data_IF_955085352369
#
_entry.id   IF_955085352369
#
_cell.length_a   1.000
_cell.length_b   1.000
_cell.length_c   1.000
_cell.angle_alpha   90.00
_cell.angle_beta   90.00
_cell.angle_gamma   90.00
#
_symmetry.space_group_name_H-M   'P 1'
#
loop_
_entity.id
_entity.type
_entity.pdbx_description
1 polymer ?
#
# COMPACT_ATOMS: atom_id res chain seq x y z
N UNK A 1 29.96 9.23 22.30
CA UNK A 1 28.52 8.87 21.47
C UNK A 1 27.25 8.25 22.61
N UNK A 2 26.50 9.11 22.73
CA UNK A 2 25.51 8.39 23.88
C UNK A 2 24.33 7.39 23.84
N UNK A 3 23.76 6.47 24.54
CA UNK A 3 23.18 5.48 23.69
C UNK A 3 21.79 5.68 24.19
N UNK A 4 21.14 4.95 22.74
CA UNK A 4 19.32 5.44 22.75
C UNK A 4 18.61 4.56 24.06
N UNK A 5 18.13 5.41 24.27
CA UNK A 5 17.06 4.95 25.91
C UNK A 5 15.65 4.43 25.09
N UNK A 6 15.93 2.63 24.99
CA UNK A 6 14.59 2.20 24.81
C UNK A 6 13.63 2.71 25.52
N UNK A 7 12.11 2.85 25.20
CA UNK A 7 11.13 3.57 25.46
C UNK A 7 10.50 2.73 25.68
N UNK A 8 9.83 2.29 26.65
CA UNK A 8 8.82 1.12 27.40
C UNK A 8 7.36 1.31 26.63
N UNK A 9 6.88 0.51 26.88
CA UNK A 9 5.09 0.02 26.18
C UNK A 9 4.28 1.08 27.86
N UNK A 10 3.32 1.85 27.10
CA UNK A 10 2.74 2.38 28.04
C UNK A 10 1.69 1.19 28.50
N UNK A 11 1.04 1.07 29.52
CA UNK A 11 -0.21 0.09 29.69
C UNK A 11 -1.53 -0.01 29.25
N UNK A 12 -2.23 -0.85 28.49
CA UNK A 12 -3.75 -1.00 28.09
C UNK A 12 -4.37 -0.46 29.55
N UNK A 13 -5.68 0.56 28.49
CA UNK A 13 -6.62 0.76 29.45
C UNK A 13 -7.92 0.38 28.56
N UNK A 14 -8.97 -0.81 29.24
CA UNK A 14 -9.91 -1.11 28.88
C UNK A 14 -10.72 -0.35 28.78
N UNK A 15 -11.56 -0.26 27.57
CA UNK A 15 -12.99 0.12 27.51
C UNK A 15 -13.64 -0.43 26.22
N UNK A 16 -14.02 -2.01 27.16
CA UNK A 16 -14.78 -2.90 26.05
C UNK A 16 -16.27 -2.29 26.22
N UNK A 17 -16.59 -1.69 25.22
CA UNK A 17 -18.12 -1.35 24.96
C UNK A 17 -18.90 -2.34 23.75
N UNK A 18 -19.02 -3.64 24.04
CA UNK A 18 -19.12 -4.69 22.82
C UNK A 18 -20.78 -3.96 22.65
N UNK A 19 -21.14 -3.11 21.14
CA UNK A 19 -22.23 -4.04 20.91
C UNK A 19 -22.46 -4.87 20.43
N UNK A 20 -23.63 -5.39 20.81
CA UNK A 20 -24.62 -6.77 20.38
C UNK A 20 -25.42 -6.34 19.54
N UNK A 21 -25.20 -6.63 18.76
CA UNK A 21 -26.70 -6.81 17.61
C UNK A 21 -27.04 -7.48 17.60
N UNK A 22 -28.47 -7.45 18.30
CA UNK A 22 -29.39 -9.08 18.72
C UNK A 22 -30.56 -8.63 17.57
N UNK A 23 -30.17 -9.66 16.27
CA UNK A 23 -31.17 -10.05 15.57
C UNK A 23 -32.11 -10.79 15.76
N UNK A 24 -33.76 -10.48 15.99
CA UNK A 24 -34.79 -11.74 16.04
C UNK A 24 -34.81 -12.70 15.23
N UNK A 25 -35.17 -14.17 16.13
CA UNK A 25 -35.27 -14.80 15.19
C UNK A 25 -36.79 -15.36 14.31
N UNK A 26 -36.41 -15.79 13.37
CA UNK A 26 -37.77 -16.36 12.73
C UNK A 26 -38.68 -16.97 13.35
N UNK A 27 -40.07 -16.74 13.46
CA UNK A 27 -41.36 -17.77 13.40
C UNK A 27 -41.85 -17.92 12.31
N UNK A 28 -41.52 -18.82 11.89
CA UNK A 28 -42.51 -19.70 10.85
C UNK A 28 -44.19 -19.89 11.70
N UNK A 29 -44.91 -19.58 11.14
CA UNK A 29 -46.04 -20.57 10.99
C UNK A 29 -47.93 -19.98 10.28
N UNK A 30 -48.87 -20.24 9.95
CA UNK A 30 -48.95 -21.21 9.08
C UNK A 30 -49.88 -20.61 7.97
N UNK A 31 -50.27 -20.87 7.01
CA UNK A 31 -51.25 -21.06 6.05
C UNK A 31 -52.80 -21.22 6.58
N UNK A 32 -53.70 -20.19 7.07
CA UNK A 32 -55.15 -20.48 7.14
C UNK A 32 -55.65 -19.31 6.67
N UNK A 33 -56.84 -20.14 5.70
CA UNK A 33 -57.76 -19.47 5.05
C UNK A 33 -58.42 -18.73 5.73
N UNK A 34 -58.79 -17.83 6.18
CA UNK A 34 -60.42 -16.98 6.91
C UNK A 34 -60.87 -16.04 5.12
N UNK A 35 -61.93 -16.10 5.27
CA UNK A 35 -62.85 -15.78 4.32
C UNK A 35 -63.78 -14.61 4.72
N UNK A 36 -63.15 -12.88 4.25
CA UNK A 36 -64.64 -11.82 4.06
C UNK A 36 -65.06 -11.17 5.64
N UNK A 37 -65.19 -10.19 5.75
CA UNK A 37 -65.67 -9.08 4.68
C UNK A 37 -65.04 -7.58 4.25
N UNK A 38 -65.40 -7.29 3.21
CA UNK A 38 -65.10 -6.11 3.03
C UNK A 38 -65.58 -5.05 3.84
N UNK A 39 -64.29 -4.49 4.49
CA UNK A 39 -64.96 -3.13 5.11
C UNK A 39 -64.01 -2.15 4.18
N UNK A 40 -64.46 -1.04 3.38
CA UNK A 40 -63.62 -0.13 3.13
C UNK A 40 -62.89 0.05 3.38
N UNK A 41 -61.62 -0.04 3.79
CA UNK A 41 -60.17 0.87 3.96
C UNK A 41 -59.89 2.19 2.95
N UNK A 42 -60.32 2.74 3.54
CA UNK A 42 -60.14 4.22 2.62
C UNK A 42 -58.53 4.14 2.69
N UNK A 43 -58.25 5.20 1.58
CA UNK A 43 -57.26 4.58 0.34
C UNK A 43 -56.31 5.91 1.64
N UNK A 44 -54.64 5.34 1.56
CA UNK A 44 -54.08 5.93 2.58
C UNK A 44 -53.95 7.73 2.26
N UNK A 45 -54.48 8.47 3.39
CA UNK A 45 -54.70 9.94 2.87
C UNK A 45 -53.34 10.22 2.43
N UNK A 46 -53.28 11.31 1.24
CA UNK A 46 -52.46 11.79 0.46
C UNK A 46 -51.59 12.40 1.51
N UNK A 47 -52.34 12.79 2.73
CA UNK A 47 -51.72 13.86 3.78
C UNK A 47 -50.46 12.98 4.43
N UNK A 48 -51.15 11.53 5.00
CA UNK A 48 -49.76 10.42 5.39
C UNK A 48 -48.64 10.25 5.04
N UNK A 49 -49.17 9.90 2.97
CA UNK A 49 -48.05 9.81 2.14
C UNK A 49 -46.79 10.50 2.10
N UNK A 50 -47.27 11.72 1.81
CA UNK A 50 -46.87 12.90 1.68
C UNK A 50 -45.77 13.55 3.00
N UNK A 51 -46.41 12.96 4.38
CA UNK A 51 -45.74 13.24 5.48
C UNK A 51 -44.63 12.34 5.59
N UNK A 52 -44.91 10.70 5.22
CA UNK A 52 -44.11 9.69 5.45
C UNK A 52 -42.82 10.11 4.36
N UNK A 53 -43.14 10.57 3.14
CA UNK A 53 -41.94 10.82 2.02
C UNK A 53 -40.94 12.13 2.49
N UNK A 54 -41.83 13.19 3.21
CA UNK A 54 -40.75 13.84 3.76
C UNK A 54 -40.32 14.09 4.96
N UNK A 55 -40.55 12.92 5.89
CA UNK A 55 -39.41 11.89 6.66
C UNK A 55 -38.26 11.75 6.26
N UNK A 56 -38.77 10.54 5.65
CA UNK A 56 -37.67 10.14 4.69
C UNK A 56 -36.52 10.98 3.73
N UNK A 57 -36.87 11.98 3.27
CA UNK A 57 -36.11 13.31 2.63
C UNK A 57 -35.51 13.64 3.63
N UNK A 58 -36.01 13.98 4.82
CA UNK A 58 -35.03 14.59 5.81
C UNK A 58 -33.98 13.41 6.00
N UNK A 59 -34.25 12.94 6.80
CA UNK A 59 -33.93 11.69 7.44
C UNK A 59 -32.50 11.04 6.30
N UNK A 60 -32.84 10.92 4.95
CA UNK A 60 -31.45 11.08 4.34
C UNK A 60 -30.77 12.08 3.90
N UNK A 61 -31.57 13.08 4.46
CA UNK A 61 -30.51 14.38 4.02
C UNK A 61 -29.50 14.33 5.57
N UNK A 62 -30.33 14.00 6.60
CA UNK A 62 -29.39 13.97 7.89
C UNK A 62 -28.07 12.82 7.78
N UNK A 63 -28.79 11.83 6.68
CA UNK A 63 -27.58 10.69 6.50
C UNK A 63 -26.15 11.17 6.28
N UNK A 64 -26.73 11.88 4.67
CA UNK A 64 -25.84 12.33 3.91
C UNK A 64 -24.96 13.29 4.64
N UNK A 65 -25.10 14.16 5.45
CA UNK A 65 -24.59 15.60 6.38
C UNK A 65 -23.85 14.83 6.78
N UNK A 66 -24.25 13.74 7.69
CA UNK A 66 -23.50 13.10 8.75
C UNK A 66 -22.29 12.09 8.27
N UNK A 67 -22.36 11.89 7.42
CA UNK A 67 -21.07 11.04 6.29
C UNK A 67 -20.12 11.87 6.03
N UNK A 68 -20.65 13.04 5.39
CA UNK A 68 -19.68 14.19 5.09
C UNK A 68 -19.00 15.03 6.18
N UNK A 69 -19.84 15.50 6.94
CA UNK A 69 -19.13 15.68 8.54
C UNK A 69 -17.93 14.43 8.91
N UNK A 70 -18.44 13.27 9.12
CA UNK A 70 -17.15 12.45 9.67
C UNK A 70 -16.08 12.43 8.90
N UNK A 71 -16.18 12.58 6.82
CA UNK A 71 -15.64 12.46 6.01
C UNK A 71 -14.42 13.92 6.23
N UNK A 72 -15.07 14.84 6.76
CA UNK A 72 -14.15 16.05 6.55
C UNK A 72 -13.64 15.88 8.27
N UNK A 73 -14.17 15.76 9.20
CA UNK A 73 -13.17 14.92 10.24
C UNK A 73 -11.60 13.85 9.89
N UNK A 74 -11.95 12.84 9.45
CA UNK A 74 -11.44 12.25 8.83
C UNK A 74 -10.17 12.40 8.05
N UNK A 75 -10.31 13.76 7.15
CA UNK A 75 -9.40 14.50 6.26
C UNK A 75 -8.93 15.64 7.29
N UNK A 76 -9.73 15.83 8.27
CA UNK A 76 -8.75 16.73 9.02
C UNK A 76 -7.73 15.88 10.18
N UNK A 77 -8.10 14.76 10.71
CA UNK A 77 -7.15 14.20 11.66
C UNK A 77 -6.27 13.39 11.04
N UNK A 78 -5.95 13.62 9.46
CA UNK A 78 -4.79 12.87 8.89
C UNK A 78 -3.54 13.70 9.04
N UNK A 79 -2.13 12.53 8.78
CA UNK A 79 -1.24 12.95 9.32
C UNK A 79 -0.37 13.84 8.34
N UNK A 80 -0.39 14.99 8.75
CA UNK A 80 0.68 16.20 7.60
C UNK A 80 1.37 15.01 6.84
N UNK A 81 2.17 14.51 7.17
CA UNK A 81 3.20 13.60 6.36
C UNK A 81 2.38 12.77 4.89
N UNK A 82 1.69 12.54 5.85
CA UNK A 82 0.52 11.38 4.98
C UNK A 82 0.02 12.56 3.68
N UNK A 83 -0.47 13.80 4.21
CA UNK A 83 -1.38 14.50 2.99
C UNK A 83 -0.35 15.34 2.62
N UNK A 84 0.95 15.55 2.32
CA UNK A 84 2.08 16.30 1.83
C UNK A 84 2.96 15.46 1.12
N UNK A 85 2.29 13.99 0.98
CA UNK A 85 3.24 12.77 0.43
C UNK A 85 2.31 12.91 -0.74
N UNK A 86 1.02 12.64 -0.62
CA UNK A 86 -0.42 12.11 -1.41
C UNK A 86 -0.90 13.75 -2.34
N UNK A 87 -0.43 15.07 -2.15
CA UNK A 87 -1.18 16.02 -2.81
C UNK A 87 -0.86 15.88 -3.91
N UNK A 88 1.05 15.90 -4.03
CA UNK A 88 1.50 16.17 -5.59
C UNK A 88 0.96 15.27 -6.73
N UNK A 89 0.88 13.82 -5.95
CA UNK A 89 0.33 12.84 -6.66
C UNK A 89 -0.89 12.38 -7.45
N UNK A 90 -1.76 13.26 -6.33
CA UNK A 90 -2.82 13.55 -6.91
C UNK A 90 -2.93 14.64 -7.77
N UNK A 91 -1.73 15.72 -7.37
CA UNK A 91 -2.10 17.11 -8.32
C UNK A 91 -1.97 16.48 -10.07
N UNK A 92 -0.71 15.77 -10.01
CA UNK A 92 -0.54 15.31 -10.95
C UNK A 92 -1.75 14.25 -11.74
N UNK A 93 -2.02 13.41 -11.30
CA UNK A 93 -2.79 12.72 -11.89
C UNK A 93 -4.01 13.88 -12.47
N UNK A 94 -4.67 14.66 -11.81
CA UNK A 94 -5.57 15.72 -12.29
C UNK A 94 -4.98 16.45 -13.40
N UNK A 95 -3.75 17.01 -13.47
CA UNK A 95 -3.16 17.65 -14.39
C UNK A 95 -3.58 16.44 -15.67
N UNK A 96 -3.31 15.24 -15.67
CA UNK A 96 -3.33 14.14 -16.77
C UNK A 96 -4.45 14.21 -17.22
N UNK A 97 -5.53 13.91 -16.23
CA UNK A 97 -7.09 13.74 -16.75
C UNK A 97 -7.59 15.15 -17.33
N UNK A 98 -6.76 16.67 -16.94
CA UNK A 98 -7.14 17.78 -18.11
C UNK A 98 -6.38 18.16 -18.90
N UNK A 99 -5.39 17.26 -19.34
CA UNK A 99 -4.82 17.43 -20.55
C UNK A 99 -5.21 16.40 -21.42
N UNK A 100 -5.99 15.06 -21.17
CA UNK A 100 -6.36 14.28 -22.11
C UNK A 100 -7.69 14.52 -22.31
N UNK A 101 -8.51 15.74 -21.37
CA UNK A 101 -9.60 16.18 -21.61
C UNK A 101 -11.13 14.99 -21.51
N UNK A 102 -10.77 14.26 -20.40
CA UNK A 102 -11.70 13.16 -20.26
C UNK A 102 -12.92 13.67 -19.61
N UNK A 103 -14.37 12.97 -20.35
CA UNK A 103 -15.59 13.93 -20.08
C UNK A 103 -15.90 13.63 -18.67
N UNK A 104 -15.22 12.80 -18.03
CA UNK A 104 -15.41 12.93 -16.08
C UNK A 104 -14.71 13.39 -15.59
N UNK A 105 -13.86 14.19 -16.42
CA UNK A 105 -13.21 15.25 -15.40
C UNK A 105 -12.24 14.48 -14.71
N UNK A 106 -11.75 14.74 -13.75
CA UNK A 106 -10.96 14.25 -12.65
C UNK A 106 -11.39 12.97 -11.76
N UNK A 107 -12.66 12.52 -12.17
CA UNK A 107 -12.51 11.03 -12.07
C UNK A 107 -11.75 9.84 -12.26
N UNK A 108 -12.04 9.36 -10.26
CA UNK A 108 -10.80 8.36 -10.84
C UNK A 108 -11.49 6.62 -11.07
N UNK A 109 -10.97 6.61 -12.42
CA UNK A 109 -11.48 4.85 -12.35
C UNK A 109 -10.17 4.07 -12.84
N UNK A 110 -10.12 2.81 -12.59
CA UNK A 110 -9.20 2.17 -13.30
C UNK A 110 -7.86 2.45 -14.30
N UNK A 111 -9.01 2.30 -15.15
CA UNK A 111 -8.19 2.68 -16.82
C UNK A 111 -7.53 3.82 -16.94
N UNK A 112 -8.57 4.73 -16.12
CA UNK A 112 -7.55 6.37 -16.13
C UNK A 112 -6.06 6.04 -15.49
N UNK A 113 -6.19 5.30 -14.21
CA UNK A 113 -4.79 4.73 -13.25
C UNK A 113 -3.95 4.14 -14.25
N UNK A 114 -4.45 3.22 -14.73
CA UNK A 114 -3.39 2.33 -15.46
C UNK A 114 -2.59 3.35 -16.33
N UNK A 115 -2.91 3.81 -17.44
CA UNK A 115 -2.96 4.60 -18.50
C UNK A 115 -1.89 6.00 -17.86
N UNK A 116 -2.42 6.47 -16.99
CA UNK A 116 -1.42 7.35 -16.02
C UNK A 116 -0.13 6.88 -15.52
N UNK A 117 -0.46 5.56 -14.93
CA UNK A 117 0.76 5.02 -14.61
C UNK A 117 1.93 4.49 -15.96
N UNK A 118 1.65 3.99 -16.79
CA UNK A 118 2.25 3.61 -17.76
C UNK A 118 2.87 4.80 -18.51
N UNK A 119 2.01 5.91 -19.02
CA UNK A 119 2.68 7.29 -19.89
C UNK A 119 3.25 8.17 -18.87
N UNK A 120 2.56 8.18 -17.78
CA UNK A 120 3.54 9.28 -16.91
C UNK A 120 4.29 9.07 -16.02
N UNK A 121 4.24 7.81 -15.46
CA UNK A 121 5.02 7.35 -14.29
C UNK A 121 5.75 6.79 -14.35
N UNK A 122 5.94 5.44 -15.04
CA UNK A 122 6.90 4.63 -15.41
C UNK A 122 7.83 4.23 -16.37
N UNK A 123 7.54 5.25 -17.36
CA UNK A 123 8.41 5.59 -18.70
C UNK A 123 9.24 6.56 -18.46
N UNK A 124 8.68 7.47 -17.43
CA UNK A 124 9.75 9.05 -16.92
C UNK A 124 10.84 8.47 -16.63
N UNK A 125 11.74 9.54 -16.68
CA UNK A 125 13.30 9.53 -16.47
C UNK A 125 13.50 10.69 -15.33
N UNK A 126 13.75 9.55 -14.08
CA UNK A 126 13.99 10.45 -12.39
C UNK A 126 14.09 12.18 -12.94
N UNK A 127 13.10 12.97 -12.15
CA UNK A 127 13.26 14.47 -11.58
C UNK A 127 14.62 14.97 -10.84
N UNK A 128 14.77 13.70 -9.94
CA UNK A 128 16.14 14.31 -9.51
C UNK A 128 16.64 12.74 -9.16
N UNK A 129 18.16 12.89 -8.93
CA UNK A 129 18.83 12.11 -8.82
C UNK A 129 18.67 11.16 -7.16
N UNK A 130 18.26 10.09 -6.93
CA UNK A 130 18.02 9.81 -5.65
C UNK A 130 19.49 9.85 -4.29
N UNK A 131 20.12 9.58 -3.52
CA UNK A 131 20.71 10.17 -2.59
C UNK A 131 21.64 8.49 -3.00
N UNK A 132 21.12 7.31 -3.55
CA UNK A 132 21.63 6.26 -3.49
C UNK A 132 21.92 6.17 -5.19
N UNK A 133 22.28 6.44 -6.01
CA UNK A 133 22.04 6.65 -7.32
C UNK A 133 23.62 6.64 -7.26
N UNK A 134 24.18 5.30 -7.94
CA UNK A 134 25.58 5.86 -8.33
C UNK A 134 26.14 6.89 -9.44
N UNK A 135 26.75 7.75 -9.06
CA UNK A 135 27.34 8.95 -9.63
C UNK A 135 27.32 8.33 -11.22
N UNK A 136 28.02 6.96 -11.75
CA UNK A 136 27.87 6.76 -13.24
C UNK A 136 26.49 6.44 -14.25
N UNK A 137 25.54 6.37 -13.27
CA UNK A 137 24.46 6.08 -13.93
C UNK A 137 23.53 6.92 -14.88
N UNK A 138 23.19 7.34 -15.87
CA UNK A 138 22.78 8.96 -16.87
C UNK A 138 21.32 8.72 -15.71
N UNK A 139 20.61 10.03 -15.39
CA UNK A 139 19.59 10.58 -14.44
C UNK A 139 18.31 10.15 -15.76
N UNK A 140 18.50 10.05 -17.30
CA UNK A 140 17.43 9.85 -17.90
C UNK A 140 17.55 8.21 -18.53
N UNK A 141 18.16 7.13 -17.86
CA UNK A 141 17.56 5.68 -18.03
C UNK A 141 17.42 5.61 -16.17
N UNK A 142 17.66 6.39 -15.68
CA UNK A 142 16.98 5.76 -14.13
C UNK A 142 15.23 6.13 -13.98
N UNK A 143 14.54 5.24 -14.02
CA UNK A 143 13.86 5.02 -14.36
C UNK A 143 13.00 4.54 -12.68
N UNK A 144 11.75 5.32 -12.55
CA UNK A 144 10.74 4.97 -11.42
C UNK A 144 10.97 3.39 -10.63
N UNK A 145 11.01 3.47 -9.27
CA UNK A 145 11.38 1.97 -8.66
C UNK A 145 9.79 1.41 -8.92
N UNK A 146 9.31 0.29 -8.35
CA UNK A 146 8.25 -0.35 -8.53
C UNK A 146 7.60 0.23 -7.19
N UNK A 147 8.07 0.70 -5.88
CA UNK A 147 7.98 1.16 -4.78
C UNK A 147 7.15 2.97 -4.50
N UNK A 148 7.72 3.32 -5.79
CA UNK A 148 7.06 4.71 -5.71
C UNK A 148 5.87 4.97 -6.70
N UNK A 149 5.78 3.97 -7.62
CA UNK A 149 4.82 3.75 -8.54
C UNK A 149 3.27 3.34 -7.53
N UNK A 150 3.63 2.38 -6.97
CA UNK A 150 3.13 1.46 -5.89
C UNK A 150 2.47 2.96 -4.97
N UNK A 151 3.26 4.15 -4.55
CA UNK A 151 2.79 5.10 -3.55
C UNK A 151 2.09 6.33 -4.48
N UNK A 152 2.21 6.34 -6.08
CA UNK A 152 0.81 6.74 -6.88
C UNK A 152 -0.28 6.09 -6.43
N UNK A 153 -0.55 4.82 -6.64
CA UNK A 153 -1.35 4.07 -6.80
C UNK A 153 -2.01 4.39 -5.75
N UNK A 154 -1.53 4.46 -4.43
CA UNK A 154 -2.18 4.68 -2.71
C UNK A 154 -2.65 5.77 -2.92
N UNK A 155 -1.78 6.77 -3.70
CA UNK A 155 -2.51 8.71 -3.56
C UNK A 155 -3.89 8.51 -4.55
N UNK A 156 -3.93 8.23 -5.53
CA UNK A 156 -4.68 7.69 -6.35
C UNK A 156 -6.23 6.94 -5.85
N UNK A 157 -6.21 6.20 -5.24
CA UNK A 157 -6.88 5.32 -4.33
C UNK A 157 -7.40 5.94 -3.48
N UNK A 158 -6.33 6.88 -2.82
CA UNK A 158 -6.99 7.75 -1.60
C UNK A 158 -7.87 8.59 -2.00
N UNK A 159 -7.62 9.37 -3.32
CA UNK A 159 -8.65 10.16 -4.07
C UNK A 159 -9.79 9.80 -4.41
N UNK A 160 -9.66 8.67 -5.25
CA UNK A 160 -11.39 7.60 -5.37
C UNK A 160 -11.92 7.34 -4.18
N UNK A 161 -10.88 6.77 -2.84
CA UNK A 161 -11.98 6.93 -1.73
C UNK A 161 -13.08 8.24 -0.88
N UNK A 162 -11.77 9.59 -1.37
CA UNK A 162 -12.17 10.64 -1.14
C UNK A 162 -13.61 10.74 -2.12
N UNK A 163 -13.51 10.56 -3.20
CA UNK A 163 -14.57 10.69 -4.51
C UNK A 163 -16.08 10.08 -4.35
N UNK A 164 -15.96 8.44 -3.94
CA UNK A 164 -16.66 7.66 -3.74
C UNK A 164 -17.55 8.29 -1.94
N UNK A 165 -17.08 8.45 -1.21
CA UNK A 165 -17.92 9.07 -0.16
C UNK A 165 -18.44 10.40 -0.02
N UNK A 166 -17.85 11.08 -1.01
CA UNK A 166 -18.89 12.22 -1.56
C UNK A 166 -20.07 12.29 -2.72
N UNK A 167 -19.85 10.15 -2.62
CA UNK A 167 -20.91 10.12 -4.28
C UNK A 167 -20.79 10.96 -5.25
N UNK A 168 -19.28 11.13 -5.62
CA UNK A 168 -19.10 11.65 -7.12
C UNK A 168 -19.33 10.54 -7.76
N UNK A 169 -18.14 9.53 -7.42
CA UNK A 169 -18.00 8.00 -7.77
C UNK A 169 -18.58 6.52 -7.86
N UNK A 170 -19.31 6.43 -9.07
CA UNK A 170 -19.79 5.06 -8.92
C UNK A 170 -19.49 3.82 -9.59
N UNK A 171 -17.95 4.05 -9.92
CA UNK A 171 -17.03 2.81 -10.84
C UNK A 171 -16.49 2.20 -9.15
N UNK A 172 -16.35 1.11 -9.20
CA UNK A 172 -15.21 0.17 -8.78
C UNK A 172 -14.15 0.61 -7.96
N UNK A 173 -13.16 0.27 -7.38
CA UNK A 173 -12.26 0.64 -6.70
C UNK A 173 -10.91 0.20 -7.46
N UNK A 174 -10.07 1.28 -8.11
CA UNK A 174 -9.34 1.18 -9.26
C UNK A 174 -7.83 0.29 -8.78
N UNK A 175 -7.86 -0.09 -7.61
CA UNK A 175 -6.80 -1.43 -7.16
C UNK A 175 -7.12 -2.65 -7.04
N UNK A 176 -7.84 -3.11 -7.96
CA UNK A 176 -8.62 -4.25 -7.72
C UNK A 176 -7.88 -5.51 -8.18
N UNK A 177 -7.42 -6.11 -9.83
CA UNK A 177 -6.60 -6.62 -10.51
C UNK A 177 -5.79 -5.99 -10.74
N UNK A 178 -6.07 -5.42 -11.88
CA UNK A 178 -5.18 -5.18 -13.04
C UNK A 178 -3.53 -4.02 -12.59
N UNK A 179 -4.60 -2.96 -11.74
CA UNK A 179 -2.96 -2.38 -10.38
C UNK A 179 -2.37 -3.57 -10.11
N UNK A 180 -2.68 -4.41 -9.24
CA UNK A 180 -1.79 -5.27 -8.33
C UNK A 180 -0.83 -6.15 -9.19
N UNK A 181 -1.67 -6.60 -10.38
CA UNK A 181 -0.43 -7.28 -11.43
C UNK A 181 0.04 -6.53 -12.21
N UNK A 182 -0.06 -5.63 -12.46
CA UNK A 182 0.89 -4.17 -13.26
C UNK A 182 1.74 -3.98 -12.43
N UNK A 183 1.70 -3.95 -10.28
CA UNK A 183 3.00 -3.68 -10.04
C UNK A 183 3.81 -4.80 -9.75
N UNK A 184 3.17 -5.99 -9.73
CA UNK A 184 3.88 -7.65 -9.71
C UNK A 184 4.98 -7.56 -11.41
N UNK A 185 4.50 -7.03 -12.03
CA UNK A 185 5.75 -7.05 -13.13
C UNK A 185 6.27 -6.39 -13.21
N UNK A 186 6.36 -5.28 -12.66
CA UNK A 186 7.12 -3.76 -12.45
C UNK A 186 8.54 -4.57 -11.44
N UNK A 187 7.47 -5.76 -10.48
CA UNK A 187 8.74 -5.91 -9.16
C UNK A 187 9.72 -7.10 -9.68
N UNK A 188 9.12 -7.94 -10.70
CA UNK A 188 9.77 -8.97 -11.48
C UNK A 188 10.98 -7.88 -12.37
N UNK A 189 10.67 -6.86 -13.20
CA UNK A 189 11.46 -6.19 -13.97
C UNK A 189 12.58 -5.61 -13.06
N UNK A 190 12.73 -4.79 -11.96
CA UNK A 190 13.09 -4.52 -11.27
C UNK A 190 13.91 -5.22 -10.36
N UNK A 191 13.65 -6.36 -10.19
CA UNK A 191 14.36 -7.41 -9.60
C UNK A 191 15.34 -8.66 -10.12
N UNK A 192 14.69 -8.39 -11.92
CA UNK A 192 15.47 -9.18 -12.78
C UNK A 192 16.65 -8.14 -13.09
N UNK A 193 16.78 -6.99 -13.28
CA UNK A 193 17.72 -5.84 -12.71
C UNK A 193 18.50 -5.92 -11.98
N UNK A 194 17.93 -5.69 -11.26
CA UNK A 194 18.87 -5.83 -9.55
C UNK A 194 19.89 -7.19 -9.76
N UNK A 195 19.90 -8.26 -10.53
CA UNK A 195 19.78 -9.67 -10.54
C UNK A 195 21.30 -9.34 -11.54
N UNK A 196 20.52 -9.09 -12.59
CA UNK A 196 21.93 -8.35 -13.94
C UNK A 196 23.14 -7.51 -13.06
N UNK A 197 22.75 -6.53 -12.39
CA UNK A 197 23.81 -6.06 -11.79
C UNK A 197 24.48 -6.37 -10.57
N UNK A 198 24.04 -7.28 -10.35
CA UNK A 198 24.44 -8.17 -9.05
C UNK A 198 24.66 -7.92 -7.88
N UNK A 199 23.35 -6.65 -7.96
CA UNK A 199 23.41 -5.63 -6.78
C UNK A 199 22.75 -6.24 -5.06
N UNK A 200 21.98 -8.05 -5.69
CA UNK A 200 22.09 -8.62 -4.52
C UNK A 200 23.10 -9.45 -3.97
N UNK A 201 24.08 -9.79 -4.59
CA UNK A 201 25.84 -10.10 -4.43
C UNK A 201 26.34 -8.98 -3.66
N UNK A 202 26.47 -8.03 -3.50
CA UNK A 202 27.24 -6.88 -3.06
C UNK A 202 26.76 -6.30 -1.94
N UNK A 203 24.99 -6.45 -1.53
CA UNK A 203 24.93 -6.28 0.25
C UNK A 203 24.54 -7.14 1.04
N UNK A 204 24.82 -6.70 2.10
CA UNK A 204 24.73 -7.76 3.57
C UNK A 204 26.02 -8.71 3.24
N UNK A 205 26.49 -8.81 2.68
CA UNK A 205 27.98 -9.91 2.74
C UNK A 205 28.88 -9.61 4.23
N UNK A 206 29.54 -10.63 4.20
CA UNK A 206 30.70 -10.94 5.29
C UNK A 206 31.36 -9.32 4.91
N UNK A 207 31.58 -8.94 4.22
CA UNK A 207 32.71 -7.53 3.92
C UNK A 207 32.00 -6.61 4.31
N UNK A 208 30.88 -6.03 4.55
CA UNK A 208 30.03 -5.15 4.97
C UNK A 208 30.09 -5.19 6.68
N UNK A 209 30.48 -6.27 7.18
CA UNK A 209 30.72 -6.56 8.79
C UNK A 209 32.16 -6.86 9.47
N UNK A 210 33.26 -6.77 8.48
CA UNK A 210 34.27 -6.84 9.23
C UNK A 210 35.22 -5.85 8.46
N UNK A 211 36.33 -5.12 8.79
CA UNK A 211 37.37 -4.44 7.85
C UNK A 211 38.65 -5.08 7.17
N UNK A 212 39.28 -5.18 6.47
CA UNK A 212 40.08 -6.02 5.60
C UNK A 212 40.74 -6.58 6.51
N UNK A 213 41.91 -5.67 7.53
CA UNK A 213 42.60 -6.29 8.78
C UNK A 213 41.91 -7.14 9.82
N UNK A 214 40.51 -7.05 10.02
CA UNK A 214 39.81 -8.21 10.91
C UNK A 214 39.87 -8.91 10.20
N UNK A 215 39.59 -9.18 8.73
CA UNK A 215 39.81 -10.58 8.09
C UNK A 215 41.13 -11.23 7.61
N UNK A 216 41.87 -10.42 7.48
CA UNK A 216 43.55 -10.80 8.32
C UNK A 216 43.79 -11.65 9.41
N UNK A 217 43.23 -11.24 10.39
CA UNK A 217 43.20 -11.22 11.89
C UNK A 217 42.71 -12.82 11.86
N UNK A 218 41.55 -13.03 11.39
CA UNK A 218 40.91 -13.84 11.24
C UNK A 218 41.15 -15.37 10.25
N UNK A 219 41.90 -14.49 9.08
CA UNK A 219 42.19 -15.50 8.34
C UNK A 219 43.43 -16.02 9.27
N UNK A 220 44.68 -15.39 9.91
CA UNK A 220 45.53 -15.51 10.14
C UNK A 220 45.68 -16.99 11.41
N UNK A 221 44.02 -16.47 12.58
CA UNK A 221 43.97 -17.78 13.83
C UNK A 221 43.43 -18.94 13.00
N UNK A 222 42.51 -18.71 11.95
CA UNK A 222 42.22 -19.85 11.33
C UNK A 222 43.32 -21.25 10.81
N UNK A 223 44.16 -20.32 10.30
CA UNK A 223 45.60 -20.99 9.55
C UNK A 223 46.54 -21.46 10.78
N UNK A 224 46.60 -20.38 12.13
CA UNK A 224 47.55 -21.20 13.45
C UNK A 224 46.82 -22.20 14.01
N UNK A 225 45.28 -22.59 13.30
CA UNK A 225 44.76 -24.03 14.05
C UNK A 225 44.24 -25.07 13.19
N UNK A 226 45.00 -25.13 12.12
CA UNK A 226 45.09 -26.15 11.07
C UNK A 226 46.15 -26.86 11.71
N UNK A 227 47.16 -26.91 11.89
CA UNK A 227 47.71 -28.09 12.76
C UNK A 227 46.92 -28.70 13.60
N UNK A 228 46.01 -28.32 14.72
CA UNK A 228 45.31 -29.20 15.46
C UNK A 228 44.03 -29.96 14.98
N UNK A 229 43.61 -29.36 13.99
CA UNK A 229 42.42 -29.75 13.00
C UNK A 229 42.21 -29.35 12.13
N UNK A 230 43.22 -29.50 11.04
CA UNK A 230 43.54 -29.18 9.44
C UNK A 230 42.07 -29.17 8.52
N UNK A 231 41.30 -30.22 9.19
CA UNK A 231 40.00 -30.13 7.97
C UNK A 231 38.98 -29.14 8.09
N UNK A 232 38.81 -28.93 9.84
CA UNK A 232 37.63 -27.99 10.04
C UNK A 232 37.78 -26.32 9.87
N UNK A 233 39.50 -26.43 9.95
CA UNK A 233 39.63 -24.71 10.40
C UNK A 233 40.00 -24.39 8.81
N UNK A 234 40.78 -25.35 7.99
CA UNK A 234 41.13 -25.43 6.71
C UNK A 234 39.71 -24.70 5.92
N UNK A 235 38.58 -25.87 5.96
CA UNK A 235 37.28 -25.45 5.32
C UNK A 235 36.89 -24.23 5.47
N UNK A 236 36.54 -24.47 7.17
CA UNK A 236 36.23 -22.28 7.56
C UNK A 236 36.90 -21.50 6.61
N UNK A 237 38.08 -21.43 6.81
CA UNK A 237 39.14 -20.15 6.05
C UNK A 237 38.70 -20.16 4.79
N UNK A 238 38.74 -21.67 3.82
CA UNK A 238 38.24 -21.59 2.05
C UNK A 238 36.90 -21.28 2.01
N UNK A 239 36.00 -21.31 3.09
CA UNK A 239 34.33 -21.29 3.17
C UNK A 239 34.63 -19.49 3.04
N UNK A 240 34.96 -18.93 4.21
CA UNK A 240 35.36 -17.01 4.00
C UNK A 240 36.04 -17.10 2.94
N UNK A 241 36.91 -17.06 3.08
CA UNK A 241 37.86 -16.61 1.24
C UNK A 241 37.59 -16.49 -0.07
N UNK A 242 36.73 -17.69 -0.16
CA UNK A 242 35.74 -17.47 -1.04
C UNK A 242 34.40 -16.77 -0.77
N UNK A 243 34.18 -16.88 0.18
CA UNK A 243 32.40 -15.58 0.42
C UNK A 243 33.22 -14.50 0.26
N UNK A 244 34.30 -14.00 0.43
CA UNK A 244 35.05 -12.68 0.73
C UNK A 244 35.14 -12.29 -0.74
N UNK A 245 35.95 -12.72 -1.60
CA UNK A 245 36.41 -12.51 -2.93
C UNK A 245 35.48 -13.21 -4.26
N UNK A 246 34.89 -14.00 -3.90
CA UNK A 246 33.41 -14.48 -5.23
C UNK A 246 32.40 -13.98 -5.10
N UNK A 247 32.30 -12.93 -3.75
CA UNK A 247 30.79 -12.27 -2.98
C UNK A 247 29.42 -13.42 -3.51
N UNK A 248 30.03 -15.04 -2.86
CA UNK A 248 28.92 -15.66 -3.37
C UNK A 248 28.41 -15.83 -1.89
N UNK A 249 27.06 -16.57 -1.39
CA UNK A 249 26.20 -16.42 -0.27
C UNK A 249 26.31 -18.44 0.30
N UNK A 250 26.13 -18.05 1.50
CA UNK A 250 26.59 -19.67 1.69
C UNK A 250 25.10 -20.72 0.88
N UNK A 251 24.53 -20.29 0.30
CA UNK A 251 23.58 -20.84 -0.26
C UNK A 251 24.74 -21.16 -2.03
N UNK A 252 25.38 -20.41 -2.25
CA UNK A 252 25.93 -20.34 -3.35
C UNK A 252 27.77 -21.15 -3.58
N UNK A 253 27.46 -21.33 -1.92
CA UNK A 253 29.46 -22.02 -1.77
C UNK A 253 28.72 -23.51 -1.39
N UNK A 254 27.71 -24.15 -1.25
CA UNK A 254 27.12 -25.26 -0.58
C UNK A 254 26.59 -26.15 -1.86
#
# INVERSE_FOLDING_TARGET
MAPRKRRAPAPATADDRSITVTLPPGAEQPLASQKEPLTALAPPSVAACSQHVNRAIVNNAELRANSQNVLSLIRAARPKNTTSAYEPKQKEFRQFCQRKQYQDGETVTEEKLLLFLVEEVVDRPLRLRSRKAAKDTPLSETRLSWRSVRSYITAVTDLYRSQKALGMNSHPSPREDNAREYIKSLQRRDAERQKAHYADKGRDTPPDGYSEDDLKRIAGELWGHTAQSAECHLRTLADLLLGHYMLTRGGDRR
#
